data_IF_121366749506
#
_entry.id   IF_121366749506
#
_cell.length_a   1.000
_cell.length_b   1.000
_cell.length_c   1.000
_cell.angle_alpha   90.00
_cell.angle_beta   90.00
_cell.angle_gamma   90.00
#
_symmetry.space_group_name_H-M   'P 1'
#
loop_
_entity.id
_entity.type
_entity.pdbx_description
1 polymer ?
#
# COMPACT_ATOMS: atom_id res chain seq x y z
N UNK A 1 10.08 1.44 -2.49
CA UNK A 1 10.98 1.26 -1.20
C UNK A 1 12.36 1.27 -0.67
N UNK A 2 12.72 0.50 -1.33
CA UNK A 2 14.03 -0.03 -0.54
C UNK A 2 15.20 0.95 -1.47
N UNK A 3 15.24 1.73 -2.83
CA UNK A 3 15.33 2.75 -3.53
C UNK A 3 15.27 3.89 -2.79
N UNK A 4 14.34 3.98 -2.60
CA UNK A 4 14.16 5.34 -1.22
C UNK A 4 14.69 5.56 -0.44
N UNK A 5 15.02 4.17 0.33
CA UNK A 5 15.64 4.12 1.04
C UNK A 5 17.05 4.50 1.38
N UNK A 6 17.83 3.90 0.15
CA UNK A 6 19.32 4.08 -0.55
C UNK A 6 19.45 5.54 -0.66
N UNK A 7 18.65 5.98 -1.16
CA UNK A 7 18.42 7.33 -2.02
C UNK A 7 18.73 8.38 -0.76
N UNK A 8 17.87 8.27 0.02
CA UNK A 8 17.37 9.25 0.90
C UNK A 8 17.81 9.11 2.45
N UNK A 9 18.27 7.82 2.63
CA UNK A 9 18.02 7.29 4.16
C UNK A 9 19.33 7.03 4.64
N UNK A 10 20.45 6.75 3.27
CA UNK A 10 21.85 6.24 3.87
C UNK A 10 21.72 4.69 3.60
N UNK A 11 20.99 3.57 3.80
CA UNK A 11 20.84 2.58 4.10
C UNK A 11 21.53 1.95 2.71
N UNK A 12 21.93 0.45 3.41
CA UNK A 12 22.83 -0.16 1.95
C UNK A 12 21.36 -1.38 2.05
N UNK A 13 21.46 -1.34 0.85
CA UNK A 13 19.95 -2.48 0.56
C UNK A 13 19.93 -3.55 0.93
N UNK A 14 21.05 -4.32 1.59
CA UNK A 14 21.43 -5.66 2.25
C UNK A 14 20.63 -5.43 3.82
N UNK A 15 21.25 -4.61 4.14
CA UNK A 15 20.88 -4.24 5.93
C UNK A 15 19.41 -3.81 6.19
N UNK A 16 18.41 -3.65 5.29
CA UNK A 16 17.35 -2.95 5.62
C UNK A 16 16.37 -4.52 5.03
N UNK A 17 15.71 -4.48 6.43
CA UNK A 17 14.27 -5.25 6.67
C UNK A 17 12.72 -4.70 6.75
N UNK A 18 12.37 -5.22 5.95
CA UNK A 18 10.39 -4.28 6.12
C UNK A 18 9.49 -4.40 7.74
N UNK A 19 9.49 -3.49 8.33
CA UNK A 19 9.10 -3.77 9.77
C UNK A 19 7.59 -3.92 10.08
N UNK A 20 7.40 -2.71 8.46
CA UNK A 20 5.68 -3.08 8.72
C UNK A 20 5.24 -3.07 7.13
N UNK A 21 4.39 -3.45 7.04
CA UNK A 21 3.38 -3.21 6.09
C UNK A 21 2.21 -3.21 6.40
N UNK A 22 0.99 -2.08 5.66
CA UNK A 22 -0.60 -1.87 5.73
C UNK A 22 -1.17 -1.75 4.73
N UNK A 23 -2.12 -2.50 4.53
CA UNK A 23 -3.02 -1.96 3.17
C UNK A 23 -3.87 -1.55 3.88
N UNK A 24 -4.03 -0.01 3.81
CA UNK A 24 -5.19 0.72 4.14
C UNK A 24 -6.72 1.16 2.64
N UNK A 25 -8.09 0.82 3.07
CA UNK A 25 -9.25 1.20 2.17
C UNK A 25 -8.64 3.03 1.52
N UNK A 26 -8.84 3.01 -0.01
CA UNK A 26 -8.71 4.16 -0.49
C UNK A 26 -10.12 4.55 -1.07
N UNK A 27 -10.05 5.92 -1.75
CA UNK A 27 -11.20 6.13 -2.25
C UNK A 27 -11.84 5.37 -3.18
N UNK A 28 -13.22 4.86 -2.80
CA UNK A 28 -13.98 4.06 -4.19
C UNK A 28 -14.26 4.61 -5.14
N UNK A 29 -14.16 4.64 -6.57
CA UNK A 29 -15.14 5.35 -7.78
C UNK A 29 -16.45 4.30 -8.01
N UNK A 30 -17.25 5.17 -7.90
CA UNK A 30 -18.83 4.57 -8.57
C UNK A 30 -18.87 4.82 -9.64
N UNK A 31 -19.05 3.84 -10.20
CA UNK A 31 -20.02 3.62 -11.51
C UNK A 31 -21.06 2.75 -11.69
N UNK A 32 -22.08 2.97 -12.76
CA UNK A 32 -23.35 2.32 -13.17
C UNK A 32 -22.77 1.56 -14.04
N UNK A 33 -24.34 0.28 -14.02
CA UNK A 33 -23.92 -0.62 -15.03
C UNK A 33 -25.32 -0.59 -15.03
N UNK A 34 -26.36 -0.74 -15.88
CA UNK A 34 -27.77 -0.54 -17.09
C UNK A 34 -27.87 -2.17 -16.70
N UNK A 35 -29.34 -2.02 -16.31
CA UNK A 35 -30.03 -3.29 -15.90
C UNK A 35 -31.39 -3.09 -16.61
N UNK A 36 -32.23 -4.43 -16.43
CA UNK A 36 -33.33 -4.52 -16.98
C UNK A 36 -34.93 -3.42 -16.30
N UNK A 37 -35.77 -3.51 -16.98
CA UNK A 37 -36.85 -2.32 -16.65
C UNK A 37 -36.26 -0.77 -16.29
N UNK A 38 -35.36 -0.02 -16.68
CA UNK A 38 -34.84 1.44 -16.66
C UNK A 38 -33.92 1.21 -15.14
N UNK A 39 -33.60 0.24 -14.75
CA UNK A 39 -32.26 -0.15 -13.13
C UNK A 39 -31.32 0.26 -13.83
N UNK A 40 -30.48 0.85 -13.45
CA UNK A 40 -29.30 0.76 -12.43
C UNK A 40 -27.97 0.80 -11.52
N UNK A 41 -27.52 -1.10 -11.29
CA UNK A 41 -26.77 -1.58 -10.34
C UNK A 41 -25.02 -0.27 -10.01
N UNK A 42 -25.14 0.19 -9.15
CA UNK A 42 -24.07 0.32 -8.88
C UNK A 42 -22.58 -0.47 -9.02
N UNK A 43 -21.74 -0.49 -9.74
CA UNK A 43 -20.20 -0.89 -9.57
C UNK A 43 -19.28 0.02 -9.15
N UNK A 44 -18.43 -0.57 -7.47
CA UNK A 44 -17.56 0.29 -7.00
C UNK A 44 -16.10 -0.58 -7.37
N UNK A 45 -15.22 0.62 -7.90
CA UNK A 45 -13.91 0.27 -8.11
C UNK A 45 -12.91 0.98 -6.98
N UNK A 46 -12.62 0.15 -6.15
CA UNK A 46 -12.20 0.10 -4.84
C UNK A 46 -10.79 0.49 -5.05
N UNK A 47 -9.90 1.61 -4.39
CA UNK A 47 -8.33 1.31 -4.60
C UNK A 47 -7.88 1.32 -3.13
N UNK A 48 -6.56 1.11 -2.59
CA UNK A 48 -5.90 1.44 -1.80
C UNK A 48 -5.05 2.06 -1.30
N UNK A 49 -4.58 2.30 -0.30
CA UNK A 49 -3.20 2.89 -0.23
C UNK A 49 -1.98 1.88 0.75
N UNK A 50 -0.95 1.64 -0.10
CA UNK A 50 -0.03 0.87 0.52
C UNK A 50 0.86 1.31 0.79
N UNK A 51 1.52 1.70 2.33
CA UNK A 51 2.69 1.94 3.38
C UNK A 51 3.38 0.58 3.33
N UNK A 52 4.86 0.88 4.09
CA UNK A 52 5.54 0.13 3.68
C UNK A 52 6.96 0.76 4.69
N UNK A 53 6.69 0.71 5.85
CA UNK A 53 8.11 0.89 6.84
C UNK A 53 9.19 0.03 6.55
N UNK A 54 10.43 0.50 6.24
CA UNK A 54 11.57 -0.14 6.52
C UNK A 54 12.81 0.49 7.68
N UNK A 55 13.13 -0.82 8.33
CA UNK A 55 14.20 -0.50 9.50
C UNK A 55 15.71 -1.07 9.00
N UNK A 56 16.52 -0.69 10.28
CA UNK A 56 17.96 -2.12 10.13
C UNK A 56 17.22 -2.93 11.34
N UNK A 57 17.64 -4.22 11.37
CA UNK A 57 17.86 -5.18 11.80
C UNK A 57 18.37 -4.48 13.12
N UNK A 58 18.00 -3.71 14.45
CA UNK A 58 18.67 -3.92 15.96
C UNK A 58 19.11 -5.33 15.58
N UNK A 59 20.40 -5.50 16.57
CA UNK A 59 20.79 -6.95 17.37
C UNK A 59 20.04 -6.48 18.72
N UNK A 60 19.26 -8.00 18.99
CA UNK A 60 18.98 -7.52 20.17
C UNK A 60 20.18 -8.28 20.99
N UNK A 61 20.81 -7.36 21.96
CA UNK A 61 21.53 -8.22 23.16
C UNK A 61 20.94 -8.86 24.10
N UNK A 62 20.76 -10.04 24.07
CA UNK A 62 20.22 -10.69 24.92
C UNK A 62 18.86 -11.24 26.16
#
# INVERSE_FOLDING_TARGET
VIASAVANGGFEPEEVVVSSCRVDAGPVLKRFRPRARGSASGIRKPTSHILVEVSKLAKKED
#
